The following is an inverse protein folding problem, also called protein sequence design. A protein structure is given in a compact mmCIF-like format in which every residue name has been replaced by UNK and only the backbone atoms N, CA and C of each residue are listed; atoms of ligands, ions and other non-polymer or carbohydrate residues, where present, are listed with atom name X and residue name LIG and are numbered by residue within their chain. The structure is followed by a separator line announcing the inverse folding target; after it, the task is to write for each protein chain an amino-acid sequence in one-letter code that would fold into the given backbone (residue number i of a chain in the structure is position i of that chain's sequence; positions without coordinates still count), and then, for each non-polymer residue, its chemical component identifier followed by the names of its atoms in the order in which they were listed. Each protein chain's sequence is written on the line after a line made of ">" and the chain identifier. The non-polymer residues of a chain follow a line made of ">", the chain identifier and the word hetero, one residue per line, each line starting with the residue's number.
data_IF_955924330521
#
_entry.id   IF_955924330521
#
_cell.length_a   1.000
_cell.length_b   1.000
_cell.length_c   1.000
_cell.angle_alpha   90.00
_cell.angle_beta   90.00
_cell.angle_gamma   90.00
#
_symmetry.space_group_name_H-M   'P 1'
#
loop_
_entity.id
_entity.type
_entity.pdbx_description
1 polymer ?
#
# COMPACT_ATOMS: atom_id res chain seq x y z
N UNK A 1 35.39 11.20 6.87
CA UNK A 1 34.85 11.94 8.13
C UNK A 1 33.43 11.28 8.00
N UNK A 2 33.08 10.16 9.06
CA UNK A 2 31.64 9.93 8.78
C UNK A 2 30.41 10.52 9.96
N UNK A 3 29.96 11.69 9.16
CA UNK A 3 29.08 12.47 9.25
C UNK A 3 27.72 11.88 9.83
N UNK A 4 27.53 10.87 10.60
CA UNK A 4 26.65 10.42 10.30
C UNK A 4 26.61 9.06 12.02
N UNK A 5 27.40 9.58 12.81
CA UNK A 5 27.54 9.06 14.24
C UNK A 5 26.33 9.14 15.22
N UNK A 6 25.84 9.89 14.73
CA UNK A 6 24.64 9.69 15.41
C UNK A 6 23.11 9.56 14.92
N UNK A 7 23.18 8.24 13.87
CA UNK A 7 22.03 7.67 13.81
C UNK A 7 21.24 7.05 14.98
N UNK A 8 19.60 7.59 14.88
CA UNK A 8 18.69 7.20 16.12
C UNK A 8 17.71 5.99 14.89
N UNK A 9 17.91 5.25 15.36
CA UNK A 9 16.97 3.85 14.83
C UNK A 9 15.67 4.10 15.56
N UNK A 10 14.73 4.01 14.41
CA UNK A 10 12.78 4.06 14.70
C UNK A 10 12.42 3.28 13.58
N UNK A 11 10.94 2.62 13.99
CA UNK A 11 10.46 1.70 13.36
C UNK A 11 9.69 2.24 12.44
N UNK A 12 8.47 1.74 11.66
CA UNK A 12 7.49 2.15 10.40
C UNK A 12 6.97 3.93 10.28
N UNK A 13 7.19 4.69 9.28
CA UNK A 13 6.61 5.50 9.80
C UNK A 13 5.48 5.56 8.23
N UNK A 14 4.25 6.24 9.05
CA UNK A 14 3.65 6.05 7.52
C UNK A 14 2.18 7.16 8.22
N UNK A 15 1.44 7.87 7.22
CA UNK A 15 0.32 8.36 7.26
C UNK A 15 -0.64 7.35 7.63
N UNK A 16 -1.70 8.01 8.56
CA UNK A 16 -2.73 7.24 9.30
C UNK A 16 -4.17 7.97 8.67
N UNK A 17 -4.92 6.87 8.18
CA UNK A 17 -5.87 7.39 7.92
C UNK A 17 -6.89 7.43 9.42
N UNK A 18 -7.67 8.52 8.42
CA UNK A 18 -9.04 9.05 9.81
C UNK A 18 -9.94 8.76 8.56
N UNK A 19 -10.14 7.72 7.88
CA UNK A 19 -11.64 7.35 7.29
C UNK A 19 -11.74 5.64 7.88
N UNK A 20 -12.87 5.39 8.54
CA UNK A 20 -13.34 4.40 8.98
C UNK A 20 -13.83 3.57 7.59
N UNK A 21 -14.11 2.06 7.51
CA UNK A 21 -14.10 1.61 6.71
C UNK A 21 -15.95 1.75 6.39
N UNK A 22 -16.45 1.87 7.20
CA UNK A 22 -18.15 2.48 6.98
C UNK A 22 -18.15 4.06 6.09
N UNK A 23 -17.07 4.31 6.67
CA UNK A 23 -17.23 6.23 5.90
C UNK A 23 -16.70 5.81 4.36
N UNK A 24 -16.02 4.97 4.20
CA UNK A 24 -15.19 4.85 2.85
C UNK A 24 -16.63 3.97 1.55
N UNK A 25 -17.15 3.01 2.60
CA UNK A 25 -17.85 2.31 1.92
C UNK A 25 -19.49 3.15 1.17
N UNK A 26 -19.51 4.26 2.15
CA UNK A 26 -20.60 4.83 1.87
C UNK A 26 -19.96 6.01 0.79
N UNK A 27 -18.94 6.56 1.09
CA UNK A 27 -18.47 7.05 0.07
C UNK A 27 -18.47 6.32 -1.08
N UNK A 28 -17.89 5.69 -1.60
CA UNK A 28 -17.37 5.06 -2.98
C UNK A 28 -18.84 3.93 -2.96
N UNK A 29 -20.13 4.42 -2.73
CA UNK A 29 -21.11 3.12 -3.15
C UNK A 29 -20.54 1.94 -3.20
N UNK A 30 -20.13 0.91 -2.16
CA UNK A 30 -19.56 -0.22 -1.89
C UNK A 30 -20.67 -1.42 -1.99
N UNK A 31 -22.15 -0.81 -1.91
CA UNK A 31 -23.39 -1.83 -2.35
C UNK A 31 -23.19 -2.57 -3.56
N UNK A 32 -23.28 -3.66 -3.66
CA UNK A 32 -22.97 -4.37 -4.71
C UNK A 32 -21.63 -5.15 -5.09
N UNK A 33 -20.48 -4.74 -4.36
CA UNK A 33 -19.12 -4.95 -4.30
C UNK A 33 -18.89 -5.43 -2.95
N UNK A 34 -18.37 -7.11 -3.30
CA UNK A 34 -17.59 -7.79 -2.18
C UNK A 34 -16.73 -7.35 -1.42
N UNK A 35 -15.30 -6.85 -2.58
CA UNK A 35 -14.19 -6.31 -2.71
C UNK A 35 -14.10 -4.97 -2.79
N UNK A 36 -13.10 -4.49 -2.44
CA UNK A 36 -12.10 -3.35 -2.89
C UNK A 36 -10.34 -3.05 -3.13
N UNK A 37 -9.98 -3.22 -4.50
CA UNK A 37 -8.64 -2.95 -4.58
C UNK A 37 -8.45 -2.36 -5.56
N UNK A 38 -6.57 -1.71 -5.15
CA UNK A 38 -6.15 -0.59 -5.36
C UNK A 38 -5.05 -0.96 -6.11
N UNK A 39 -4.78 -0.43 -7.19
CA UNK A 39 -3.41 -0.56 -7.65
C UNK A 39 -2.79 0.65 -7.48
N UNK A 40 -1.59 -0.07 -7.00
CA UNK A 40 -0.49 1.73 -6.59
C UNK A 40 0.78 1.56 -7.10
N UNK A 41 0.85 1.45 -8.79
CA UNK A 41 1.84 1.36 -9.38
C UNK A 41 2.74 2.45 -9.87
N UNK A 42 2.82 3.56 -9.32
CA UNK A 42 3.17 4.91 -9.74
C UNK A 42 4.84 5.12 -10.14
N UNK A 43 5.42 5.99 -10.96
CA UNK A 43 6.44 6.35 -11.29
C UNK A 43 6.14 5.50 -13.30
N UNK A 44 5.37 4.55 -13.24
CA UNK A 44 5.37 4.22 -14.75
C UNK A 44 3.73 4.40 -15.61
N UNK A 45 4.11 4.49 -17.17
CA UNK A 45 2.72 4.77 -17.85
C UNK A 45 1.79 3.61 -18.02
N UNK A 46 1.94 2.47 -17.12
CA UNK A 46 1.63 1.21 -16.68
C UNK A 46 -0.10 0.82 -17.91
N UNK A 47 -0.34 0.34 -18.80
CA UNK A 47 -1.34 -0.02 -18.88
C UNK A 47 -1.93 -1.43 -18.48
N UNK A 48 -2.91 -1.52 -17.63
CA UNK A 48 -2.69 -2.96 -17.32
C UNK A 48 -4.13 -3.71 -17.25
N UNK A 49 -4.39 -4.21 -17.97
CA UNK A 49 -5.35 -5.23 -18.58
C UNK A 49 -5.64 -6.10 -17.25
N UNK A 50 -6.52 -5.61 -16.53
CA UNK A 50 -7.01 -6.61 -15.29
C UNK A 50 -8.25 -6.92 -15.63
N UNK A 51 -8.57 -8.30 -15.58
CA UNK A 51 -10.16 -8.67 -15.84
C UNK A 51 -10.88 -8.91 -14.56
N UNK A 52 -11.51 -8.04 -13.66
CA UNK A 52 -12.21 -7.89 -12.82
C UNK A 52 -13.49 -8.78 -12.39
N UNK A 53 -13.79 -9.35 -11.22
CA UNK A 53 -14.28 -10.15 -11.05
C UNK A 53 -15.87 -8.96 -11.09
N UNK A 54 -16.96 -9.33 -11.36
CA UNK A 54 -18.59 -8.37 -11.08
C UNK A 54 -18.52 -7.87 -9.51
N UNK A 55 -17.98 -8.54 -8.49
CA UNK A 55 -17.97 -8.22 -7.38
C UNK A 55 -16.30 -7.31 -6.41
N UNK A 56 -15.90 -7.13 -7.80
CA UNK A 56 -14.53 -6.26 -7.25
C UNK A 56 -14.95 -4.90 -7.95
N UNK A 57 -14.43 -4.06 -6.80
CA UNK A 57 -14.21 -2.32 -7.11
C UNK A 57 -12.99 -1.97 -7.47
N UNK A 58 -12.39 -1.62 -8.11
CA UNK A 58 -11.15 -1.59 -8.43
C UNK A 58 -10.44 -0.27 -8.46
N UNK A 59 -9.78 0.43 -7.88
CA UNK A 59 -9.46 1.96 -7.92
C UNK A 59 -7.61 1.74 -8.01
N UNK A 60 -7.13 3.25 -8.61
CA UNK A 60 -6.55 3.39 -9.35
C UNK A 60 -5.74 4.70 -8.61
N UNK A 61 -3.88 4.46 -8.51
CA UNK A 61 -2.95 5.38 -7.98
C UNK A 61 -2.24 5.72 -8.96
N UNK A 62 -1.90 6.76 -9.96
CA UNK A 62 -0.91 6.73 -10.80
C UNK A 62 -1.19 5.38 -11.96
N UNK A 63 -1.97 5.12 -11.89
CA UNK A 63 -2.25 3.39 -12.74
C UNK A 63 -3.21 3.73 -13.90
N UNK A 64 -3.04 3.08 -14.99
CA UNK A 64 -3.96 2.88 -16.22
C UNK A 64 -4.89 1.21 -15.77
N UNK A 65 -5.79 1.11 -15.23
CA UNK A 65 -6.41 0.21 -15.45
C UNK A 65 -8.14 0.24 -16.02
N UNK A 66 -8.55 -0.43 -17.21
CA UNK A 66 -9.99 -0.66 -17.59
C UNK A 66 -11.18 -0.39 -16.93
N UNK A 67 -12.08 0.49 -17.04
CA UNK A 67 -13.09 0.32 -15.95
C UNK A 67 -12.45 0.69 -14.56
N UNK A 68 -11.90 0.82 -14.31
CA UNK A 68 -11.25 1.62 -12.75
C UNK A 68 -11.36 2.79 -12.54
N UNK A 69 -11.27 3.29 -11.07
CA UNK A 69 -11.75 4.86 -10.86
C UNK A 69 -10.24 5.23 -10.65
N UNK A 70 -9.71 5.99 -10.86
CA UNK A 70 -9.02 7.03 -11.18
C UNK A 70 -8.65 7.44 -9.39
N UNK A 71 -7.63 8.26 -8.90
CA UNK A 71 -6.98 8.67 -8.27
C UNK A 71 -8.13 9.93 -8.36
N UNK A 72 -7.62 10.38 -9.56
CA UNK A 72 -7.80 11.96 -9.75
C UNK A 72 -9.49 12.07 -9.59
N UNK A 73 -10.30 11.26 -9.76
CA UNK A 73 -11.72 11.07 -9.82
C UNK A 73 -12.36 11.17 -8.65
N UNK A 74 -11.31 10.93 -7.15
CA UNK A 74 -11.64 11.18 -6.24
C UNK A 74 -11.03 12.00 -4.95
N UNK A 75 -9.84 12.81 -5.29
CA UNK A 75 -8.70 12.94 -4.67
C UNK A 75 -9.59 14.07 -3.50
N UNK A 76 -10.77 14.58 -3.84
CA UNK A 76 -11.89 15.93 -3.39
C UNK A 76 -12.37 14.93 -2.37
N UNK A 77 -12.15 13.74 -2.29
CA UNK A 77 -13.29 13.06 -1.15
C UNK A 77 -12.38 12.32 -0.41
N UNK A 78 -10.79 11.78 -0.38
CA UNK A 78 -10.27 11.23 0.18
C UNK A 78 -8.68 11.40 -0.40
N UNK A 79 -7.77 10.60 0.48
CA UNK A 79 -6.50 10.83 0.29
C UNK A 79 -5.80 9.89 0.23
N UNK A 80 -4.93 8.99 -0.82
CA UNK A 80 -4.30 7.84 -1.08
C UNK A 80 -4.30 7.18 -0.53
N UNK A 81 -3.43 7.30 0.94
CA UNK A 81 -3.46 6.87 2.03
C UNK A 81 -4.76 6.09 3.10
N UNK A 82 -5.85 7.23 2.79
CA UNK A 82 -6.99 6.62 3.35
C UNK A 82 -7.81 5.67 2.28
N UNK A 83 -7.50 5.22 1.17
CA UNK A 83 -7.72 4.25 0.14
C UNK A 83 -6.96 2.95 0.53
N UNK A 84 -5.79 3.44 0.69
CA UNK A 84 -5.14 2.09 1.05
C UNK A 84 -5.21 1.41 1.97
N UNK A 85 -5.48 2.14 3.14
CA UNK A 85 -5.89 1.64 4.75
C UNK A 85 -7.61 1.09 4.80
N UNK A 86 -8.46 1.66 3.65
CA UNK A 86 -9.96 0.71 3.45
C UNK A 86 -9.75 -0.26 2.71
N UNK A 87 -8.72 -0.41 1.60
CA UNK A 87 -8.92 -1.59 0.57
C UNK A 87 -8.73 -2.87 1.35
N UNK A 88 -9.37 -4.05 0.59
CA UNK A 88 -8.87 -5.17 0.75
C UNK A 88 -7.68 -5.88 0.45
N UNK A 89 -7.40 -5.32 -0.74
CA UNK A 89 -6.01 -5.66 -1.54
C UNK A 89 -5.22 -4.14 -1.87
N UNK A 90 -4.18 -4.63 -1.59
CA UNK A 90 -3.37 -3.33 -2.48
C UNK A 90 -2.10 -4.21 -3.67
N UNK A 91 -2.57 -3.59 -4.63
CA UNK A 91 -1.08 -4.42 -5.77
C UNK A 91 -0.53 -2.76 -6.21
N UNK A 92 0.98 -2.63 -5.90
CA UNK A 92 1.91 -1.77 -5.53
C UNK A 92 3.09 -1.98 -5.75
N UNK A 93 3.77 -1.08 -6.72
CA UNK A 93 5.68 -0.97 -6.17
C UNK A 93 6.05 -1.18 -5.32
N UNK A 94 7.13 -1.71 -5.21
CA UNK A 94 8.21 -1.89 -3.66
C UNK A 94 8.63 -1.00 -3.42
N UNK A 95 7.93 0.70 -3.28
CA UNK A 95 8.29 1.92 -2.69
C UNK A 95 8.12 1.91 -0.77
N UNK A 96 8.96 2.72 -0.34
CA UNK A 96 9.12 2.31 1.40
C UNK A 96 7.26 3.09 1.76
N UNK A 97 6.81 4.42 1.38
CA UNK A 97 5.73 5.36 1.39
C UNK A 97 4.32 3.88 1.65
N UNK A 98 4.38 3.18 0.58
CA UNK A 98 3.40 2.63 0.12
C UNK A 98 2.85 1.22 1.23
N UNK A 99 4.62 0.90 0.90
CA UNK A 99 4.53 -0.56 1.79
C UNK A 99 4.57 -0.38 3.19
N UNK A 100 5.10 1.12 3.69
CA UNK A 100 4.65 0.88 5.31
C UNK A 100 3.27 1.71 5.33
N UNK A 101 2.51 1.92 4.90
CA UNK A 101 1.01 2.39 4.52
C UNK A 101 0.24 1.13 4.82
N UNK A 102 0.86 0.16 3.76
CA UNK A 102 0.36 -1.47 4.06
C UNK A 102 0.40 -2.00 5.38
N UNK A 103 1.60 -2.32 5.75
CA UNK A 103 1.89 -2.76 7.00
C UNK A 103 1.23 -2.23 8.11
N UNK A 104 1.51 -0.83 8.01
CA UNK A 104 1.03 0.08 9.71
C UNK A 104 -0.87 -0.11 9.43
N UNK A 105 -1.15 -0.84 8.13
CA UNK A 105 -2.80 -0.80 8.66
C UNK A 105 -3.57 -2.39 8.59
N UNK A 106 -2.44 -3.15 8.14
CA UNK A 106 -2.55 -4.34 8.13
C UNK A 106 -2.89 -5.10 6.95
N UNK A 107 -3.28 -4.06 6.21
CA UNK A 107 -3.98 -4.20 4.53
C UNK A 107 -3.36 -5.60 3.75
N UNK A 108 -3.66 -6.68 3.16
CA UNK A 108 -2.54 -7.79 2.49
C UNK A 108 -2.49 -6.81 1.36
N UNK A 109 -1.14 -6.95 0.75
CA UNK A 109 -0.56 -6.63 -0.47
C UNK A 109 0.29 -7.59 -1.09
N UNK A 110 -0.15 -7.25 -3.00
CA UNK A 110 0.98 -7.47 -3.40
C UNK A 110 1.94 -6.52 -4.04
N UNK A 111 3.31 -7.31 -4.16
CA UNK A 111 4.60 -6.05 -4.70
C UNK A 111 4.86 -6.51 -5.78
N UNK A 112 5.56 -5.62 -6.30
CA UNK A 112 6.41 -5.44 -7.67
C UNK A 112 7.60 -4.93 -7.45
N UNK A 113 8.94 -5.94 -7.75
CA UNK A 113 10.26 -5.09 -7.59
C UNK A 113 11.05 -4.77 -8.90
N UNK A 114 10.92 -3.31 -9.06
CA UNK A 114 12.43 -3.32 -10.09
C UNK A 114 13.41 -3.43 -9.38
N UNK A 115 14.13 -4.71 -10.07
CA UNK A 115 15.51 -5.21 -9.50
C UNK A 115 16.57 -4.19 -9.75
N UNK A 116 16.32 -3.28 -10.97
CA UNK A 116 17.49 -1.99 -10.95
C UNK A 116 17.62 -1.25 -9.59
N UNK A 117 16.12 -0.83 -9.28
CA UNK A 117 15.87 0.29 -8.07
C UNK A 117 16.59 -0.71 -6.62
N UNK A 118 17.27 0.01 -6.25
CA UNK A 118 18.33 0.02 -4.70
C UNK A 118 17.53 -0.14 -3.70
N UNK A 119 16.07 0.77 -3.89
CA UNK A 119 15.63 0.77 -2.78
C UNK A 119 14.69 -0.28 -2.32
N UNK A 120 14.12 -0.63 -3.89
CA UNK A 120 12.69 -1.46 -4.10
C UNK A 120 13.52 -2.70 -3.31
N UNK A 121 14.64 -2.92 -4.29
CA UNK A 121 15.16 -4.37 -3.94
C UNK A 121 15.78 -4.95 -2.09
N UNK A 122 16.39 -3.26 -1.40
CA UNK A 122 16.54 -3.63 -0.03
C UNK A 122 15.04 -3.79 0.91
N UNK A 123 14.20 -3.29 0.28
CA UNK A 123 12.88 -3.41 0.86
C UNK A 123 12.23 -5.01 0.65
N UNK A 124 12.27 -5.22 -0.82
CA UNK A 124 11.82 -6.38 -0.82
C UNK A 124 12.07 -7.98 0.45
N UNK A 125 13.79 -7.44 0.63
CA UNK A 125 14.36 -8.05 1.17
C UNK A 125 14.18 -8.38 2.71
N UNK A 126 14.06 -6.92 3.14
CA UNK A 126 13.60 -6.80 4.33
C UNK A 126 11.92 -7.45 4.53
N UNK A 127 11.35 -7.20 3.87
CA UNK A 127 9.50 -7.70 3.82
C UNK A 127 9.64 -9.39 3.43
N UNK A 128 10.23 -10.26 3.10
CA UNK A 128 11.09 -11.64 2.61
C UNK A 128 11.57 -12.14 4.14
N UNK A 129 12.31 -11.48 4.79
CA UNK A 129 13.09 -11.45 6.62
C UNK A 129 11.72 -11.01 7.20
N UNK A 130 10.96 -10.95 7.04
CA UNK A 130 9.55 -10.62 7.63
C UNK A 130 8.24 -11.76 7.42
N UNK A 131 9.00 -12.51 6.61
CA UNK A 131 7.77 -14.24 5.80
C UNK A 131 7.09 -13.51 5.05
N UNK A 132 6.97 -12.37 4.87
CA UNK A 132 6.21 -11.90 3.53
C UNK A 132 6.57 -12.09 1.92
N UNK A 133 5.92 -13.16 1.50
CA UNK A 133 6.36 -13.67 0.13
C UNK A 133 5.54 -13.62 -0.68
N UNK A 134 4.74 -12.00 -0.65
CA UNK A 134 3.96 -11.83 -1.80
C UNK A 134 4.31 -10.86 -3.36
N UNK A 135 5.91 -11.38 -3.34
CA UNK A 135 6.24 -10.35 -4.50
C UNK A 135 4.99 -11.17 -5.72
N UNK A 136 5.20 -10.25 -6.43
CA UNK A 136 4.50 -10.81 -8.34
C UNK A 136 5.11 -10.07 -8.89
N UNK A 137 5.32 -10.63 -10.46
CA UNK A 137 5.55 -9.90 -11.86
C UNK A 137 4.24 -9.41 -12.40
N UNK A 138 4.50 -8.17 -13.48
CA UNK A 138 3.48 -7.42 -13.90
C UNK A 138 2.95 -8.41 -14.88
N UNK A 139 3.37 -9.38 -15.20
CA UNK A 139 2.18 -10.81 -15.82
C UNK A 139 1.40 -11.67 -14.91
N UNK A 140 1.59 -11.63 -13.72
CA UNK A 140 0.46 -12.28 -12.51
C UNK A 140 -0.28 -11.53 -12.27
N UNK A 141 -0.52 -10.72 -12.84
CA UNK A 141 -1.18 -9.40 -12.33
C UNK A 141 -2.97 -10.03 -13.14
N UNK A 142 -2.90 -10.10 -13.97
CA UNK A 142 -4.28 -10.91 -14.67
C UNK A 142 -4.71 -12.33 -14.41
N UNK A 143 -3.86 -12.51 -13.29
CA UNK A 143 -4.34 -13.90 -13.11
C UNK A 143 -4.55 -14.18 -11.38
N UNK A 144 -4.52 -12.93 -10.98
CA UNK A 144 -5.09 -12.33 -9.53
C UNK A 144 -6.54 -12.83 -9.28
N UNK A 145 -7.17 -13.47 -9.01
CA UNK A 145 -8.52 -13.76 -8.20
C UNK A 145 -8.59 -13.28 -7.03
N UNK A 146 -9.96 -12.61 -6.98
CA UNK A 146 -10.03 -11.95 -5.35
C UNK A 146 -10.94 -13.11 -5.19
N UNK A 147 -10.76 -13.54 -3.78
CA UNK A 147 -11.91 -14.32 -3.09
C UNK A 147 -11.26 -14.30 -1.69
N UNK A 148 -12.02 -14.49 -0.74
CA UNK A 148 -12.31 -15.03 0.57
C UNK A 148 -10.55 -15.37 0.57
N UNK A 149 -10.66 -16.82 0.67
CA UNK A 149 -9.72 -17.77 0.79
C UNK A 149 -8.72 -16.74 0.33
N UNK A 150 -8.60 -16.57 -0.55
CA UNK A 150 -7.01 -15.74 -1.26
C UNK A 150 -6.35 -14.58 -0.23
N UNK A 151 -7.75 -13.82 0.10
CA UNK A 151 -7.23 -12.95 1.09
C UNK A 151 -6.84 -13.30 2.18
N UNK A 152 -7.46 -14.14 2.86
CA UNK A 152 -7.11 -15.01 4.03
C UNK A 152 -5.59 -15.82 3.82
N UNK A 153 -5.59 -16.43 2.56
CA UNK A 153 -3.75 -16.39 2.61
C UNK A 153 -2.67 -15.95 2.40
N UNK A 154 -3.12 -14.53 2.29
CA UNK A 154 -2.26 -13.73 1.74
C UNK A 154 -1.53 -13.38 3.49
N UNK A 155 -0.70 -13.50 3.55
CA UNK A 155 0.20 -13.10 5.49
C UNK A 155 -0.04 -11.63 4.89
N UNK A 156 -0.39 -11.10 5.98
CA UNK A 156 -0.61 -9.78 6.20
C UNK A 156 0.20 -9.67 7.74
N UNK A 157 0.82 -8.16 7.75
CA UNK A 157 1.24 -7.87 9.16
C UNK A 157 1.18 -6.54 9.53
N UNK A 158 0.70 -6.47 10.75
CA UNK A 158 0.50 -4.92 11.26
C UNK A 158 1.38 -4.89 12.08
N UNK A 159 2.13 -3.84 11.36
CA UNK A 159 3.08 -3.27 12.36
C UNK A 159 2.60 -1.36 13.05
N UNK A 160 2.95 -1.47 14.11
CA UNK A 160 3.03 -0.09 14.81
C UNK A 160 3.53 1.06 13.75
N UNK A 161 2.66 1.72 13.99
CA UNK A 161 2.95 3.10 13.46
C UNK A 161 4.27 4.05 14.44
N UNK A 162 5.33 4.59 14.20
CA UNK A 162 6.38 5.07 14.95
C UNK A 162 6.62 6.07 14.90
N UNK A 163 5.53 7.20 14.21
CA UNK A 163 5.27 8.80 13.83
C UNK A 163 5.38 9.07 14.84
N UNK A 164 4.93 9.06 16.18
CA UNK A 164 4.96 9.31 17.41
C UNK A 164 6.35 9.57 17.85
N UNK A 165 6.79 8.44 18.07
CA UNK A 165 8.35 8.40 18.80
C UNK A 165 9.51 9.16 17.61
N UNK A 166 8.94 9.07 16.95
CA UNK A 166 9.87 9.78 15.84
C UNK A 166 9.86 11.43 16.22
N UNK A 167 8.55 11.91 15.86
CA UNK A 167 8.26 13.43 16.37
C UNK A 167 9.11 13.87 17.55
N UNK A 168 8.67 12.77 19.12
CA UNK A 168 9.41 13.32 20.27
C UNK A 168 11.20 12.99 20.11
N UNK A 169 11.65 12.39 19.11
CA UNK A 169 13.02 11.99 19.40
C UNK A 169 13.50 13.56 18.36
N UNK A 170 13.02 14.02 17.38
CA UNK A 170 13.18 15.36 16.79
C UNK A 170 13.18 16.73 17.60
N UNK A 171 11.98 17.12 18.29
CA UNK A 171 11.71 17.49 19.67
C UNK A 171 12.94 17.47 20.63
N UNK A 172 13.39 15.97 20.91
CA UNK A 172 14.29 16.08 21.95
C UNK A 172 16.08 17.24 21.18
N UNK A 173 15.98 16.75 19.95
CA UNK A 173 17.10 17.01 19.16
C UNK A 173 17.55 18.49 19.23
N UNK A 174 15.98 19.13 18.83
CA UNK A 174 16.21 20.54 18.31
C UNK A 174 16.37 21.66 20.16
N UNK A 175 15.81 20.91 21.38
CA UNK A 175 15.84 21.54 22.50
C UNK A 175 16.95 21.30 22.60
N UNK A 176 18.11 20.07 22.68
CA UNK A 176 19.64 20.22 23.36
C UNK A 176 20.91 21.32 21.98
#
# INVERSE_FOLDING_TARGET
>A
MNHFDNKIKVGLVSRTSNLSKQQFNKIFRMDGYKYSVVFALSGSNFRISYKKSKNVKVFTMNTKVEGSLEHDDYTNLISGHDLVSNSDLVICKCGYGIISECLTSGVPFYYIVDDEHIEQKSISQDLERMGLTNRITLSDINDIIISQDKLESLKSLHEPNDVNNVVNKLVEFIKN
#
